data_IF_513277456117
#
_entry.id   IF_513277456117
#
_cell.length_a   1.000
_cell.length_b   1.000
_cell.length_c   1.000
_cell.angle_alpha   90.00
_cell.angle_beta   90.00
_cell.angle_gamma   90.00
#
_symmetry.space_group_name_H-M   'P 1'
#
loop_
_entity.id
_entity.type
_entity.pdbx_description
1 polymer ?
#
# COMPACT_ATOMS: atom_id res chain seq x y z
N UNK A 1 -11.05 -5.83 -34.92
CA UNK A 1 -10.69 -6.23 -33.50
C UNK A 1 -9.26 -5.27 -33.50
N UNK A 2 -9.59 -3.93 -32.68
CA UNK A 2 -8.71 -3.23 -32.54
C UNK A 2 -7.17 -3.46 -31.71
N UNK A 3 -6.19 -3.90 -32.23
CA UNK A 3 -5.01 -4.08 -31.36
C UNK A 3 -4.87 -3.91 -30.05
N UNK A 4 -5.32 -3.07 -29.47
CA UNK A 4 -5.25 -2.38 -28.17
C UNK A 4 -6.53 -3.34 -27.57
N UNK A 5 -7.61 -3.38 -27.97
CA UNK A 5 -8.58 -4.08 -27.21
C UNK A 5 -8.36 -5.31 -27.01
N UNK A 6 -7.58 -5.91 -28.20
CA UNK A 6 -6.73 -7.87 -28.22
C UNK A 6 -6.31 -7.45 -27.05
N UNK A 7 -5.00 -7.14 -26.75
CA UNK A 7 -4.36 -6.90 -25.63
C UNK A 7 -5.07 -6.74 -24.39
N UNK A 8 -6.02 -5.99 -24.12
CA UNK A 8 -6.38 -5.93 -22.52
C UNK A 8 -7.49 -7.22 -22.52
N UNK A 9 -7.90 -7.83 -23.72
CA UNK A 9 -8.89 -9.19 -23.53
C UNK A 9 -8.02 -10.41 -23.42
N UNK A 10 -7.05 -10.19 -23.48
CA UNK A 10 -5.67 -11.11 -23.59
C UNK A 10 -5.18 -11.25 -22.17
N UNK A 11 -4.56 -9.94 -21.77
CA UNK A 11 -4.48 -9.71 -20.33
C UNK A 11 -5.49 -10.17 -19.28
N UNK A 12 -6.79 -9.51 -19.21
CA UNK A 12 -7.97 -9.56 -18.48
C UNK A 12 -8.14 -11.64 -18.42
N UNK A 13 -7.74 -12.20 -19.25
CA UNK A 13 -7.68 -13.61 -19.51
C UNK A 13 -6.79 -14.00 -18.26
N UNK A 14 -5.82 -13.94 -18.69
CA UNK A 14 -4.21 -14.21 -17.80
C UNK A 14 -4.84 -13.89 -16.50
N UNK A 15 -4.86 -12.33 -16.02
CA UNK A 15 -4.45 -11.90 -14.97
C UNK A 15 -6.54 -12.90 -14.17
N UNK A 16 -7.24 -13.44 -14.68
CA UNK A 16 -8.26 -14.20 -14.22
C UNK A 16 -7.59 -15.88 -14.09
N UNK A 17 -7.06 -16.55 -14.44
CA UNK A 17 -6.29 -17.13 -14.31
C UNK A 17 -5.02 -16.78 -13.36
N UNK A 18 -4.60 -16.25 -12.83
CA UNK A 18 -3.77 -15.52 -11.78
C UNK A 18 -4.49 -16.09 -10.64
N UNK A 19 -5.27 -14.80 -10.63
CA UNK A 19 -6.42 -14.39 -9.27
C UNK A 19 -7.41 -15.99 -8.80
N UNK A 20 -7.53 -17.02 -9.86
CA UNK A 20 -7.56 -18.00 -9.79
C UNK A 20 -6.91 -18.80 -8.82
N UNK A 21 -5.90 -18.98 -9.32
CA UNK A 21 -4.50 -19.60 -8.77
C UNK A 21 -4.04 -19.21 -7.56
N UNK A 22 -4.11 -17.82 -7.63
CA UNK A 22 -3.24 -17.03 -6.15
C UNK A 22 -4.20 -17.10 -5.00
N UNK A 23 -5.72 -17.24 -5.76
CA UNK A 23 -6.92 -17.31 -4.10
C UNK A 23 -6.58 -18.37 -3.77
N UNK A 24 -5.88 -19.71 -4.58
CA UNK A 24 -5.85 -21.21 -3.48
C UNK A 24 -4.77 -21.41 -3.20
N UNK A 25 -3.58 -20.53 -3.96
CA UNK A 25 -1.94 -20.61 -3.42
C UNK A 25 -1.36 -19.63 -3.61
N UNK A 26 -1.49 -18.58 -2.73
CA UNK A 26 -0.47 -16.76 -2.95
C UNK A 26 1.08 -17.23 -2.74
N UNK A 27 1.10 -16.41 -4.24
CA UNK A 27 2.92 -16.36 -4.00
C UNK A 27 3.53 -15.32 -3.60
N UNK A 28 3.85 -15.74 -2.36
CA UNK A 28 4.86 -14.74 -1.45
C UNK A 28 4.54 -15.37 -0.20
N UNK A 29 5.57 -14.52 0.39
CA UNK A 29 4.97 -15.01 2.22
C UNK A 29 4.09 -13.94 2.29
N UNK A 30 3.54 -14.04 3.48
CA UNK A 30 2.46 -13.24 4.01
C UNK A 30 2.53 -13.12 5.57
N UNK A 31 2.82 -11.94 5.80
CA UNK A 31 3.52 -11.02 6.87
C UNK A 31 3.25 -11.32 8.01
N UNK A 32 1.90 -12.46 8.45
CA UNK A 32 1.87 -12.88 9.85
C UNK A 32 2.70 -14.27 9.53
N UNK A 33 3.08 -14.97 8.68
CA UNK A 33 4.12 -16.13 8.48
C UNK A 33 5.29 -15.61 9.58
N UNK A 34 5.67 -14.46 9.92
CA UNK A 34 6.69 -13.75 10.81
C UNK A 34 6.71 -13.17 12.28
N UNK A 35 7.24 -12.91 13.22
CA UNK A 35 7.05 -12.29 14.12
C UNK A 35 7.83 -10.52 13.65
N UNK A 36 6.12 -10.23 14.65
CA UNK A 36 6.48 -8.29 14.75
C UNK A 36 5.34 -7.97 15.76
N UNK A 37 6.08 -7.02 16.30
CA UNK A 37 4.80 -5.99 17.49
C UNK A 37 3.95 -4.71 16.44
N UNK A 38 5.00 -4.19 15.78
CA UNK A 38 4.27 -3.24 14.84
C UNK A 38 4.86 -3.23 13.39
N UNK A 39 4.28 -3.25 12.32
CA UNK A 39 4.25 -3.54 10.69
C UNK A 39 4.38 -2.52 10.16
N UNK A 40 5.05 -1.79 9.31
CA UNK A 40 5.36 -0.27 8.73
C UNK A 40 5.30 -0.95 7.19
N UNK A 41 3.83 -0.40 6.75
CA UNK A 41 4.15 -0.96 5.08
C UNK A 41 4.30 0.27 4.29
N UNK A 42 5.42 0.67 3.62
CA UNK A 42 5.63 1.75 3.11
C UNK A 42 5.53 1.34 1.34
N UNK A 43 3.80 2.12 0.95
CA UNK A 43 3.35 1.85 -0.51
C UNK A 43 4.33 1.96 -1.46
N UNK A 44 4.32 0.72 -2.14
CA UNK A 44 5.66 1.24 -3.37
C UNK A 44 6.77 0.86 -3.21
N UNK A 45 7.50 0.90 -2.30
CA UNK A 45 8.53 0.80 -1.69
C UNK A 45 9.56 -0.30 -2.25
N UNK A 46 10.11 0.56 -3.20
CA UNK A 46 11.67 -0.77 -3.57
C UNK A 46 12.30 -0.89 -2.64
N UNK A 47 13.01 -2.07 -2.92
CA UNK A 47 14.12 -2.51 -1.95
C UNK A 47 15.82 -2.04 -2.53
N UNK A 48 15.77 -1.47 -3.68
CA UNK A 48 17.18 -0.66 -4.44
C UNK A 48 16.72 0.73 -3.73
N UNK A 49 15.37 1.44 -3.54
CA UNK A 49 15.38 2.57 -3.23
C UNK A 49 16.01 3.04 -1.51
N UNK A 50 15.33 1.65 -1.18
CA UNK A 50 15.54 1.39 0.46
C UNK A 50 17.22 1.71 0.46
N UNK A 51 17.67 1.04 0.57
CA UNK A 51 18.86 0.50 0.17
C UNK A 51 19.70 1.79 0.14
N UNK A 52 19.55 2.84 -1.22
CA UNK A 52 19.76 4.02 -1.78
C UNK A 52 20.08 5.03 -0.39
N UNK A 53 18.94 4.75 0.43
CA UNK A 53 18.81 6.25 1.08
C UNK A 53 19.30 5.50 2.62
N UNK A 54 19.67 4.44 2.81
CA UNK A 54 20.16 3.71 3.88
C UNK A 54 21.60 4.49 4.73
N UNK A 55 22.54 5.07 3.77
CA UNK A 55 23.03 5.58 4.53
C UNK A 55 22.98 7.02 5.02
N UNK A 56 21.82 7.70 5.15
CA UNK A 56 21.19 8.64 5.32
C UNK A 56 20.01 8.45 6.97
N UNK A 57 20.04 7.45 7.28
CA UNK A 57 19.39 6.91 8.32
C UNK A 57 19.41 5.60 9.04
N UNK A 58 20.20 5.59 10.48
CA UNK A 58 20.52 4.86 10.90
C UNK A 58 20.04 3.63 11.27
N UNK A 59 18.89 3.33 11.15
CA UNK A 59 18.14 1.89 11.57
C UNK A 59 18.27 1.12 10.12
N UNK A 60 18.30 1.72 9.17
CA UNK A 60 18.26 1.35 7.48
C UNK A 60 19.61 0.45 7.77
N UNK A 61 19.70 -0.92 8.55
CA UNK A 61 20.75 -2.05 8.10
C UNK A 61 20.13 -3.09 7.78
N UNK A 62 21.01 -4.14 7.15
CA UNK A 62 20.93 -5.31 6.65
C UNK A 62 19.35 -5.44 6.28
N UNK A 63 19.33 -4.76 5.35
CA UNK A 63 17.61 -4.88 4.30
C UNK A 63 17.66 -6.13 3.54
N UNK A 64 17.37 -7.38 4.52
CA UNK A 64 16.25 -8.36 3.36
C UNK A 64 15.31 -8.26 2.97
N UNK A 65 15.04 -9.22 1.83
CA UNK A 65 14.24 -9.01 0.94
C UNK A 65 12.60 -10.41 1.02
N UNK A 66 11.39 -10.11 1.18
CA UNK A 66 10.50 -10.77 1.21
C UNK A 66 9.67 -10.63 -0.23
N UNK A 67 9.35 -11.71 -0.67
CA UNK A 67 8.47 -11.69 -1.75
C UNK A 67 6.89 -11.52 -1.12
N UNK A 68 6.50 -10.73 -1.75
CA UNK A 68 5.01 -9.79 -1.26
C UNK A 68 4.04 -10.97 -1.73
N UNK A 69 2.76 -10.95 -1.37
CA UNK A 69 2.06 -11.96 -1.68
C UNK A 69 0.96 -10.79 -2.54
N UNK A 70 0.98 -9.81 -2.77
CA UNK A 70 0.77 -8.83 -4.03
C UNK A 70 1.59 -8.02 -5.07
N UNK A 71 1.04 -7.78 -5.80
CA UNK A 71 1.61 -6.76 -7.00
C UNK A 71 0.75 -5.73 -7.08
N UNK A 72 -0.10 -4.77 -6.17
CA UNK A 72 -1.00 -3.82 -6.38
C UNK A 72 -1.41 -3.53 -4.56
N UNK A 73 -1.51 -2.81 -3.69
CA UNK A 73 -2.05 -2.64 -3.05
C UNK A 73 -4.01 -3.64 -2.36
N UNK A 74 -4.27 -3.80 -3.53
CA UNK A 74 -5.65 -4.59 -3.67
C UNK A 74 -4.70 -5.88 -2.83
N UNK A 75 -4.60 -6.52 -4.24
CA UNK A 75 -3.97 -7.87 -4.36
C UNK A 75 -3.26 -8.31 -2.90
N UNK A 76 -2.50 -7.07 -2.26
CA UNK A 76 -1.64 -7.07 -0.73
C UNK A 76 -2.79 -7.61 0.44
N UNK A 77 -3.55 -6.41 0.07
CA UNK A 77 -4.58 -6.43 1.02
C UNK A 77 -5.52 -7.85 0.97
N UNK A 78 -5.66 -8.63 -0.07
CA UNK A 78 -6.69 -9.63 -0.31
C UNK A 78 -6.07 -11.03 -0.10
N UNK A 79 -4.98 -10.88 -0.02
CA UNK A 79 -4.22 -11.86 0.06
C UNK A 79 -3.25 -11.83 1.74
N UNK A 80 -3.06 -10.86 1.91
CA UNK A 80 -2.63 -10.26 3.61
C UNK A 80 -3.78 -10.88 4.83
N UNK A 81 -4.78 -10.02 4.62
CA UNK A 81 -6.00 -10.81 5.40
C UNK A 81 -6.94 -11.49 5.34
N UNK A 82 -7.11 -13.04 5.34
CA UNK A 82 -7.04 -14.37 4.97
C UNK A 82 -7.47 -14.71 6.43
N UNK A 83 -8.89 -15.95 6.34
CA UNK A 83 -9.17 -16.43 7.23
C UNK A 83 -8.09 -17.29 7.82
N UNK A 84 -7.16 -17.97 6.96
CA UNK A 84 -6.11 -18.33 7.88
C UNK A 84 -5.46 -17.76 8.91
N UNK A 85 -5.22 -16.64 9.20
CA UNK A 85 -4.98 -15.68 9.98
C UNK A 85 -5.51 -15.13 11.08
N UNK A 86 -7.08 -15.45 10.99
CA UNK A 86 -8.41 -14.70 11.90
C UNK A 86 -8.14 -14.76 13.41
N UNK A 87 -6.95 -15.43 13.63
CA UNK A 87 -6.60 -15.70 15.32
C UNK A 87 -5.71 -14.13 15.16
N UNK A 88 -4.65 -13.87 14.54
CA UNK A 88 -3.71 -13.09 14.93
C UNK A 88 -4.83 -11.56 14.49
N UNK A 89 -5.56 -11.33 12.97
CA UNK A 89 -5.99 -10.44 12.97
C UNK A 89 -7.04 -9.88 14.15
N UNK A 90 -7.63 -10.53 14.42
CA UNK A 90 -8.42 -10.09 15.86
C UNK A 90 -7.77 -9.56 17.01
N UNK A 91 -6.14 -9.28 16.73
CA UNK A 91 -5.77 -8.81 17.97
C UNK A 91 -4.90 -7.86 17.19
N UNK A 92 -5.19 -7.53 15.98
CA UNK A 92 -4.28 -6.23 15.47
C UNK A 92 -5.39 -5.08 14.96
N UNK A 93 -4.54 -4.10 15.25
CA UNK A 93 -4.91 -2.53 14.67
C UNK A 93 -4.00 -2.57 13.38
N UNK A 94 -5.12 -1.93 12.01
CA UNK A 94 -4.92 -1.84 11.13
C UNK A 94 -5.34 -0.02 10.78
N UNK A 95 -3.95 0.38 11.01
CA UNK A 95 -3.96 1.95 10.41
C UNK A 95 -3.44 2.45 9.12
N UNK A 96 -3.99 2.81 8.22
CA UNK A 96 -4.00 2.65 6.71
C UNK A 96 -4.65 4.45 6.42
N UNK A 97 -3.42 4.49 5.29
CA UNK A 97 -4.13 5.70 4.08
C UNK A 97 -4.32 5.37 2.62
N UNK A 98 -4.67 3.78 2.41
CA UNK A 98 -4.23 3.19 1.25
C UNK A 98 -6.48 2.89 1.34
N UNK A 99 -6.92 3.75 0.23
CA UNK A 99 -7.97 3.80 0.07
C UNK A 99 -8.54 1.96 -0.58
N UNK A 100 -7.22 1.21 -0.39
CA UNK A 100 -7.75 -0.43 -1.09
C UNK A 100 -8.64 -1.00 0.31
N UNK A 101 -7.97 -0.37 1.70
CA UNK A 101 -8.54 -0.82 2.64
C UNK A 101 -10.00 -1.41 2.68
N UNK A 102 -10.66 -0.55 1.48
CA UNK A 102 -12.44 -0.22 1.47
C UNK A 102 -12.93 -2.38 1.11
N UNK A 103 -12.11 -2.98 0.26
CA UNK A 103 -11.66 -3.98 0.21
C UNK A 103 -12.45 -5.03 0.95
N UNK A 104 -11.85 -4.59 2.40
CA UNK A 104 -12.15 -5.30 3.61
C UNK A 104 -13.55 -4.48 4.00
N UNK A 105 -14.05 -3.77 3.90
CA UNK A 105 -15.60 -2.79 4.39
C UNK A 105 -16.74 -3.41 3.05
N UNK A 106 -16.25 -3.55 2.17
CA UNK A 106 -17.72 -3.57 1.12
C UNK A 106 -17.59 -4.58 0.03
N UNK A 107 -18.07 -4.05 -1.24
CA UNK A 107 -18.40 -4.95 -2.25
C UNK A 107 -16.55 -5.37 -2.73
N UNK A 108 -16.03 -6.81 -2.51
CA UNK A 108 -14.81 -6.38 -2.58
C UNK A 108 -14.26 -7.11 -4.30
N UNK A 109 -15.88 -6.65 -4.99
CA UNK A 109 -15.58 -6.47 -6.57
C UNK A 109 -13.95 -7.18 -6.71
N UNK A 110 -13.26 -8.23 -7.46
CA UNK A 110 -11.88 -8.92 -7.06
C UNK A 110 -11.52 -8.85 -8.38
N UNK A 111 -12.51 -9.15 -9.29
CA UNK A 111 -12.19 -9.01 -11.30
C UNK A 111 -11.54 -7.53 -11.27
N UNK A 112 -12.67 -6.34 -10.77
CA UNK A 112 -12.22 -5.08 -10.78
C UNK A 112 -10.80 -4.27 -10.65
N UNK A 113 -10.23 -3.50 -11.73
CA UNK A 113 -8.83 -3.06 -11.69
C UNK A 113 -9.09 -1.92 -13.06
N UNK A 114 -8.66 -1.05 -13.11
CA UNK A 114 -8.58 0.02 -14.27
C UNK A 114 -8.06 -0.64 -15.41
N UNK A 115 -7.02 -1.78 -15.28
CA UNK A 115 -6.45 -2.44 -16.59
C UNK A 115 -7.46 -3.45 -17.34
N UNK A 116 -8.45 -3.97 -16.39
CA UNK A 116 -9.56 -4.63 -17.03
C UNK A 116 -10.80 -4.25 -16.68
N UNK A 117 -10.75 -2.78 -17.22
CA UNK A 117 -11.94 -1.79 -17.21
C UNK A 117 -12.34 -2.21 -18.80
N UNK A 118 -13.80 -2.78 -19.20
CA UNK A 118 -14.52 -2.98 -20.43
C UNK A 118 -14.23 -4.29 -20.72
N UNK A 119 -13.27 -4.94 -19.92
CA UNK A 119 -13.03 -6.53 -20.61
C UNK A 119 -13.81 -7.63 -20.29
N UNK A 120 -14.01 -9.11 -20.51
CA UNK A 120 -14.79 -9.80 -20.08
C UNK A 120 -15.16 -10.28 -18.80
N UNK A 121 -13.77 -10.01 -18.19
CA UNK A 121 -13.38 -10.18 -16.70
C UNK A 121 -14.86 -9.61 -15.88
N UNK A 122 -14.90 -8.19 -16.05
CA UNK A 122 -15.67 -7.39 -15.57
C UNK A 122 -16.93 -7.44 -15.97
N UNK A 123 -17.19 -8.33 -17.18
CA UNK A 123 -19.14 -8.20 -17.55
C UNK A 123 -19.70 -9.49 -17.33
N UNK A 124 -19.09 -10.54 -17.27
CA UNK A 124 -19.67 -11.84 -16.69
C UNK A 124 -19.74 -12.23 -15.65
N UNK A 125 -20.66 -12.48 -14.69
CA UNK A 125 -20.75 -12.31 -13.12
C UNK A 125 -19.91 -13.95 -12.54
N UNK A 126 -20.05 -14.82 -13.94
CA UNK A 126 -19.83 -16.48 -13.22
C UNK A 126 -18.39 -16.63 -12.91
N UNK A 127 -17.31 -15.30 -13.52
CA UNK A 127 -15.97 -15.70 -13.33
C UNK A 127 -15.87 -15.28 -12.24
N UNK A 128 -16.13 -14.44 -11.22
CA UNK A 128 -15.55 -14.07 -9.48
C UNK A 128 -16.22 -15.52 -8.78
N UNK A 129 -17.12 -16.67 -9.26
CA UNK A 129 -17.20 -17.54 -8.48
C UNK A 129 -16.10 -18.64 -8.60
N UNK A 130 -15.20 -18.29 -9.35
CA UNK A 130 -13.78 -19.49 -9.24
C UNK A 130 -13.17 -18.91 -8.31
N UNK A 131 -13.15 -17.38 -8.33
CA UNK A 131 -11.98 -16.70 -7.50
C UNK A 131 -12.22 -16.97 -5.77
N UNK A 132 -11.34 -17.60 -4.91
CA UNK A 132 -12.16 -17.94 -3.96
C UNK A 132 -11.73 -16.80 -3.10
N UNK A 133 -13.01 -16.73 -1.76
CA UNK A 133 -12.75 -15.93 -0.92
C UNK A 133 -12.46 -16.18 0.36
N UNK A 134 -11.26 -15.87 0.86
CA UNK A 134 -10.67 -16.26 1.71
C UNK A 134 -10.57 -14.97 3.13
N UNK A 135 -10.91 -13.89 1.95
CA UNK A 135 -10.71 -12.49 2.97
C UNK A 135 -11.56 -12.68 4.46
N UNK A 136 -10.79 -12.60 5.55
CA UNK A 136 -11.57 -12.53 6.87
C UNK A 136 -12.82 -11.52 6.87
N UNK A 137 -13.84 -11.48 7.74
CA UNK A 137 -14.83 -10.24 8.01
C UNK A 137 -14.24 -9.43 8.57
N UNK A 138 -14.50 -8.42 7.72
CA UNK A 138 -14.22 -6.85 9.04
C UNK A 138 -14.56 -7.13 10.58
N UNK A 139 -15.14 -7.47 10.86
CA UNK A 139 -15.44 -7.34 12.21
C UNK A 139 -14.99 -8.29 13.46
N UNK A 140 -13.72 -8.72 12.57
CA UNK A 140 -12.85 -10.04 13.32
C UNK A 140 -11.38 -9.02 13.02
N UNK A 141 -11.32 -7.81 12.48
CA UNK A 141 -10.10 -7.32 13.19
C UNK A 141 -10.55 -6.42 14.31
N UNK A 142 -9.20 -6.73 15.50
CA UNK A 142 -9.02 -5.90 16.44
C UNK A 142 -9.40 -4.35 16.39
N UNK A 143 -9.23 -4.50 14.99
CA UNK A 143 -8.80 -2.45 14.77
C UNK A 143 -8.98 -1.70 13.28
N UNK A 144 -9.26 -1.23 12.86
CA UNK A 144 -9.13 -0.81 11.37
C UNK A 144 -9.83 0.82 11.51
N UNK A 145 -8.41 1.68 11.17
CA UNK A 145 -8.40 2.91 11.70
C UNK A 145 -7.79 3.25 9.68
N UNK A 146 -8.86 3.77 9.20
CA UNK A 146 -9.00 4.06 7.74
C UNK A 146 -8.57 5.66 7.30
N UNK A 147 -7.28 6.17 7.51
CA UNK A 147 -7.10 7.71 6.94
C UNK A 147 -6.92 7.74 5.74
N UNK A 148 -8.32 7.67 5.19
CA UNK A 148 -8.02 8.67 3.36
C UNK A 148 -9.75 9.08 3.34
N UNK A 149 -9.49 10.16 2.77
CA UNK A 149 -11.27 10.92 2.22
C UNK A 149 -11.27 10.63 0.99
N UNK A 150 -12.62 10.75 0.63
CA UNK A 150 -13.18 11.00 -0.73
C UNK A 150 -12.71 12.63 -1.11
N UNK A 151 -11.87 12.71 -2.02
CA UNK A 151 -11.43 13.85 -2.61
C UNK A 151 -12.42 15.05 -2.88
N UNK A 152 -13.57 15.00 -3.05
CA UNK A 152 -14.69 15.65 -3.35
C UNK A 152 -15.01 15.88 -1.93
N UNK A 153 -14.97 15.79 -0.64
CA UNK A 153 -15.30 16.57 0.58
C UNK A 153 -14.58 17.25 1.03
N UNK A 154 -14.36 18.43 0.75
CA UNK A 154 -13.54 19.68 1.80
C UNK A 154 -11.95 19.19 1.65
N UNK A 155 -11.46 20.43 1.57
CA UNK A 155 -10.07 20.85 1.48
C UNK A 155 -8.91 20.49 2.81
N UNK A 156 -9.97 20.09 3.86
CA UNK A 156 -9.50 19.34 5.26
C UNK A 156 -9.05 18.16 4.76
N UNK A 157 -9.05 17.27 3.69
CA UNK A 157 -9.00 16.14 3.31
C UNK A 157 -7.28 15.68 3.00
N UNK A 158 -6.29 16.85 2.67
CA UNK A 158 -5.26 16.32 1.97
C UNK A 158 -4.58 15.36 3.18
N UNK A 159 -4.60 16.07 4.26
CA UNK A 159 -4.28 15.65 5.72
C UNK A 159 -3.91 14.33 5.98
N UNK A 160 -5.25 13.43 5.89
CA UNK A 160 -4.90 12.47 6.84
C UNK A 160 -4.33 11.39 6.03
N UNK A 161 -3.97 11.35 4.80
CA UNK A 161 -2.88 10.55 4.00
C UNK A 161 -1.65 10.73 4.29
N UNK A 162 -1.21 11.91 5.41
CA UNK A 162 0.15 12.49 5.44
C UNK A 162 0.67 11.46 6.09
N UNK A 163 1.61 11.01 6.28
CA UNK A 163 2.94 10.36 7.26
C UNK A 163 2.88 10.73 8.55
N UNK A 164 2.61 12.04 8.61
CA UNK A 164 2.08 12.17 10.15
C UNK A 164 0.80 12.04 10.62
N UNK A 165 0.05 11.96 9.73
CA UNK A 165 -1.32 11.32 10.38
C UNK A 165 -1.31 9.77 10.79
N UNK A 166 -0.72 9.57 9.69
CA UNK A 166 -0.41 6.96 9.81
C UNK A 166 0.55 7.24 11.54
N UNK A 167 1.62 8.43 11.33
CA UNK A 167 2.90 7.69 12.45
C UNK A 167 1.90 8.05 14.18
N UNK A 168 1.09 9.59 14.19
CA UNK A 168 -0.08 9.55 15.02
C UNK A 168 -0.76 8.41 15.90
N UNK A 169 -1.50 7.94 14.35
CA UNK A 169 -2.70 7.07 15.12
C UNK A 169 -2.03 5.64 15.06
N UNK A 170 -0.62 5.47 14.75
CA UNK A 170 -0.22 4.61 15.16
C UNK A 170 0.75 4.21 16.60
N UNK A 171 1.08 5.47 16.68
CA UNK A 171 1.24 5.82 18.17
C UNK A 171 0.19 5.63 19.03
N UNK A 172 -0.75 6.30 19.02
CA UNK A 172 -2.14 5.93 19.35
C UNK A 172 -2.29 4.54 19.70
N UNK A 173 -2.39 3.72 18.77
CA UNK A 173 -2.94 2.75 18.75
C UNK A 173 -1.49 1.68 19.42
N UNK A 174 -0.44 1.57 19.40
CA UNK A 174 0.48 0.85 19.80
C UNK A 174 1.00 0.93 21.79
N UNK A 175 -0.01 2.31 22.36
CA UNK A 175 0.12 2.99 23.10
C UNK A 175 -0.83 2.32 24.12
N UNK A 176 -2.39 1.95 23.97
CA UNK A 176 -3.19 1.77 23.98
C UNK A 176 -3.22 0.80 24.70
N UNK A 177 -2.42 -0.25 24.39
CA UNK A 177 -2.02 -2.10 25.11
C UNK A 177 -3.32 -2.77 24.28
N UNK A 178 -3.96 -2.38 23.46
CA UNK A 178 -5.77 -3.44 23.19
C UNK A 178 -5.43 -4.26 22.37
N UNK A 179 -4.04 -4.10 21.41
CA UNK A 179 -3.31 -4.80 20.23
C UNK A 179 -2.87 -5.34 20.74
N UNK A 180 -2.44 -6.55 20.30
CA UNK A 180 -0.86 -7.28 20.42
C UNK A 180 0.00 -7.18 19.06
N UNK A 181 -0.62 -6.53 18.13
CA UNK A 181 0.03 -5.98 16.90
C UNK A 181 -0.57 -5.21 16.36
N UNK A 182 0.42 -3.91 15.72
CA UNK A 182 -0.33 -2.60 14.69
C UNK A 182 0.02 -2.65 13.40
N UNK A 183 -0.43 -2.96 12.32
CA UNK A 183 -0.15 -2.41 10.81
C UNK A 183 -0.21 -1.05 10.47
N UNK A 184 0.44 -0.11 10.60
CA UNK A 184 1.19 1.15 9.97
C UNK A 184 1.04 1.22 8.44
N UNK A 185 0.05 1.31 7.28
CA UNK A 185 0.12 1.14 5.73
C UNK A 185 0.24 2.98 5.41
N UNK A 186 1.64 3.31 5.30
CA UNK A 186 1.97 4.74 4.79
C UNK A 186 1.47 4.80 3.21
N UNK A 187 0.99 5.75 2.71
CA UNK A 187 0.95 5.97 1.06
C UNK A 187 2.07 6.11 0.74
N UNK A 188 2.98 6.99 0.94
CA UNK A 188 4.85 6.79 0.85
C UNK A 188 5.14 5.76 0.70
N UNK A 189 6.05 5.57 -0.36
CA UNK A 189 6.83 6.96 -1.26
C UNK A 189 5.36 6.56 -2.65
N UNK A 190 4.62 6.35 -2.74
CA UNK A 190 3.62 5.77 -4.18
C UNK A 190 3.48 7.26 -4.63
N UNK A 191 3.20 7.71 -6.15
CA UNK A 191 3.03 8.85 -6.41
C UNK A 191 1.10 9.05 -6.20
N UNK A 192 0.82 10.89 -5.75
CA UNK A 192 1.83 11.63 -6.42
C UNK A 192 2.46 11.57 -5.31
N UNK A 193 4.38 12.94 -5.28
CA UNK A 193 5.13 12.77 -4.75
C UNK A 193 5.11 14.07 -3.82
N UNK A 194 4.74 14.26 -2.74
CA UNK A 194 4.34 15.26 -1.52
C UNK A 194 5.69 15.93 -0.82
N UNK A 195 6.59 15.20 -1.72
CA UNK A 195 8.13 15.91 -0.90
C UNK A 195 8.63 17.18 -0.49
N UNK A 196 8.09 18.15 -1.86
CA UNK A 196 8.18 19.51 -2.26
C UNK A 196 7.46 20.48 -1.91
N UNK A 197 5.87 19.90 -1.80
CA UNK A 197 4.99 20.73 -1.37
C UNK A 197 4.09 20.01 -0.33
N UNK A 198 3.24 20.03 0.26
CA UNK A 198 1.95 19.60 0.85
C UNK A 198 0.61 19.76 0.07
N UNK A 199 0.46 20.46 -0.70
CA UNK A 199 -0.43 21.37 -1.50
C UNK A 199 -0.40 20.47 -3.03
N UNK A 200 -1.35 19.54 -3.40
CA UNK A 200 -1.06 18.72 -4.68
C UNK A 200 -1.02 19.78 -5.78
N UNK A 201 -1.88 21.17 -5.73
CA UNK A 201 -1.71 21.96 -7.14
C UNK A 201 -0.26 22.77 -6.97
N UNK A 202 0.51 22.68 -6.43
CA UNK A 202 2.22 23.19 -6.10
C UNK A 202 2.53 22.51 -6.25
N UNK A 203 2.72 20.91 -6.24
CA UNK A 203 3.32 20.04 -7.38
C UNK A 203 3.44 20.17 -8.97
N UNK A 204 5.06 20.03 -9.14
CA UNK A 204 5.61 19.40 -10.52
C UNK A 204 4.72 18.34 -11.56
N UNK A 205 4.37 18.61 -12.59
CA UNK A 205 4.11 17.53 -13.51
C UNK A 205 4.82 16.28 -13.12
N UNK A 206 5.97 15.99 -13.00
CA UNK A 206 6.69 14.62 -12.66
C UNK A 206 6.16 14.10 -11.27
N UNK A 207 5.90 14.94 -10.58
CA UNK A 207 5.38 14.58 -8.86
C UNK A 207 4.36 13.99 -8.80
N UNK A 208 3.19 15.04 -10.03
CA UNK A 208 1.98 14.50 -9.98
C UNK A 208 1.57 13.07 -10.35
N UNK A 209 2.22 13.09 -11.75
CA UNK A 209 2.19 12.28 -12.60
C UNK A 209 3.35 11.55 -13.25
N UNK A 210 4.37 10.89 -12.53
CA UNK A 210 5.66 10.40 -12.85
C UNK A 210 6.06 9.74 -13.95
N UNK A 211 4.81 8.84 -14.50
CA UNK A 211 5.08 7.92 -15.66
C UNK A 211 4.16 8.93 -16.34
N UNK A 212 3.14 9.85 -16.50
CA UNK A 212 3.12 10.53 -17.56
C UNK A 212 4.23 11.39 -18.17
N UNK A 213 5.18 12.06 -17.13
CA UNK A 213 5.80 12.73 -16.99
C UNK A 213 7.05 12.18 -18.27
N UNK A 214 7.66 10.73 -17.48
CA UNK A 214 8.06 9.98 -18.57
C UNK A 214 8.06 9.78 -19.95
N UNK A 215 6.73 9.54 -20.09
CA UNK A 215 6.12 9.37 -21.38
C UNK A 215 6.42 10.62 -22.36
N UNK A 216 6.04 11.69 -21.48
CA UNK A 216 6.42 12.78 -22.45
C UNK A 216 7.79 13.41 -22.46
N UNK A 217 8.72 12.65 -22.12
CA UNK A 217 10.31 13.19 -22.26
C UNK A 217 11.17 13.34 -20.45
N UNK A 218 10.47 13.47 -19.80
CA UNK A 218 11.05 13.71 -18.95
C UNK A 218 11.96 12.65 -18.15
N UNK A 219 13.13 12.89 -17.70
CA UNK A 219 14.52 12.00 -17.81
C UNK A 219 13.88 10.92 -16.59
N UNK A 220 14.43 9.63 -16.41
CA UNK A 220 13.93 8.97 -15.62
C UNK A 220 14.58 9.11 -14.48
N UNK A 221 16.03 9.71 -14.47
CA UNK A 221 16.95 10.65 -13.17
C UNK A 221 15.91 11.30 -12.19
N UNK A 222 15.30 12.00 -12.98
CA UNK A 222 14.44 13.39 -12.22
C UNK A 222 13.39 12.53 -11.58
N UNK A 223 12.50 11.82 -11.86
CA UNK A 223 11.53 10.90 -11.98
C UNK A 223 11.82 10.11 -10.76
N UNK A 224 13.24 9.60 -10.82
CA UNK A 224 13.76 8.49 -9.87
C UNK A 224 13.88 9.41 -8.37
N UNK A 225 14.74 10.52 -8.60
CA UNK A 225 15.15 11.55 -7.39
C UNK A 225 13.81 12.45 -6.99
N UNK A 226 12.46 12.45 -7.59
CA UNK A 226 11.00 12.47 -7.05
C UNK A 226 11.19 11.40 -6.17
N UNK A 227 11.31 10.48 -6.58
CA UNK A 227 10.21 9.08 -5.97
C UNK A 227 11.31 8.78 -4.44
N UNK A 228 12.73 8.83 -4.54
CA UNK A 228 13.65 8.96 -3.24
C UNK A 228 13.29 10.41 -2.30
N UNK A 229 13.06 11.75 -2.89
CA UNK A 229 12.54 12.24 -1.76
C UNK A 229 11.65 12.41 -1.33
N UNK A 230 10.08 11.78 -1.99
CA UNK A 230 9.10 11.11 -0.93
C UNK A 230 9.47 9.74 -0.36
N UNK A 231 10.10 9.06 -0.89
CA UNK A 231 10.70 8.28 0.21
C UNK A 231 11.62 8.40 1.65
N UNK A 232 12.38 9.52 1.25
CA UNK A 232 12.89 10.42 2.36
C UNK A 232 11.54 10.95 3.68
N UNK A 233 10.80 12.03 2.76
CA UNK A 233 9.98 11.95 3.50
C UNK A 233 9.11 11.28 4.75
N UNK A 234 8.89 10.04 3.87
CA UNK A 234 8.04 9.34 5.37
C UNK A 234 8.67 8.50 6.03
N UNK A 235 10.57 8.54 5.53
CA UNK A 235 11.46 7.57 6.25
C UNK A 235 11.28 8.83 7.86
N UNK A 236 11.44 9.94 7.34
CA UNK A 236 11.67 10.87 8.29
C UNK A 236 10.22 10.42 9.56
N UNK A 237 9.74 10.30 8.86
CA UNK A 237 7.90 10.01 10.11
C UNK A 237 8.52 8.10 10.64
N UNK A 238 8.67 8.15 9.46
CA UNK A 238 8.36 6.65 10.28
C UNK A 238 10.31 6.29 11.41
N UNK A 239 11.49 7.38 11.40
CA UNK A 239 12.27 7.28 12.59
C UNK A 239 11.75 8.18 13.60
N UNK A 240 10.96 9.22 13.70
CA UNK A 240 10.13 9.60 14.75
C UNK A 240 8.92 8.94 15.41
N UNK A 241 8.79 7.29 14.42
CA UNK A 241 7.66 6.36 14.95
C UNK A 241 8.50 5.28 15.95
N UNK A 242 9.58 5.18 15.33
CA UNK A 242 10.53 3.91 16.22
C UNK A 242 10.98 4.73 16.94
N UNK A 243 11.12 5.61 17.75
CA UNK A 243 11.10 6.56 19.11
C UNK A 243 10.06 6.80 19.71
N UNK A 244 9.10 6.32 19.78
CA UNK A 244 7.88 6.46 20.14
C UNK A 244 7.05 5.35 19.94
N UNK A 245 7.59 3.65 19.97
CA UNK A 245 7.01 2.64 19.82
C UNK A 245 7.80 2.02 20.71
N UNK A 246 7.18 0.66 21.34
CA UNK A 246 7.83 -0.19 22.01
C UNK A 246 7.70 -1.77 20.87
N UNK A 247 9.06 -2.55 21.07
CA UNK A 247 8.81 -4.03 20.55
C UNK A 247 9.14 -4.12 19.08
N UNK A 248 9.46 -5.30 18.72
CA UNK A 248 10.05 -5.29 17.32
C UNK A 248 9.21 -5.12 16.00
N UNK A 249 10.01 -3.86 15.37
CA UNK A 249 9.03 -2.90 14.59
C UNK A 249 9.90 -3.70 12.83
N UNK A 250 8.75 -4.21 12.07
CA UNK A 250 9.38 -4.40 10.78
C UNK A 250 8.68 -3.27 9.53
N UNK A 251 9.94 -2.68 8.68
CA UNK A 251 9.53 -2.13 7.71
C UNK A 251 9.77 -2.90 6.77
N UNK A 252 8.76 -2.90 6.08
CA UNK A 252 8.26 -3.34 4.31
C UNK A 252 7.47 -2.97 3.41
N UNK A 253 7.05 -3.36 2.77
CA UNK A 253 6.48 -2.52 1.64
C UNK A 253 5.44 -3.65 0.60
N UNK A 254 4.06 -3.37 0.80
CA UNK A 254 2.56 -4.19 -0.09
C UNK A 254 3.04 -5.08 -1.23
N UNK A 255 4.07 -3.45 -2.07
CA UNK A 255 4.46 -4.06 -3.25
C UNK A 255 5.51 -3.34 -3.80
N UNK A 256 6.22 -3.17 -4.78
CA UNK A 256 7.43 -2.31 -5.71
C UNK A 256 6.81 -1.35 -6.70
N UNK A 257 7.86 -0.64 -7.49
CA UNK A 257 7.17 0.53 -8.71
C UNK A 257 7.87 0.04 -9.99
N UNK A 258 7.44 0.00 -10.99
CA UNK A 258 8.49 -0.19 -11.96
C UNK A 258 8.69 1.05 -12.77
N UNK A 259 9.54 1.47 -13.08
CA UNK A 259 10.29 2.71 -13.75
C UNK A 259 10.71 2.37 -15.29
N UNK A 260 10.37 1.13 -15.82
CA UNK A 260 10.67 1.28 -17.16
C UNK A 260 11.26 -0.37 -17.33
N UNK A 261 11.29 -0.91 -16.10
CA UNK A 261 11.93 -2.47 -16.20
C UNK A 261 10.81 -3.20 -17.54
N UNK A 262 11.57 -3.94 -18.43
CA UNK A 262 10.83 -4.56 -19.59
C UNK A 262 10.27 -3.77 -20.07
N UNK A 263 10.27 -2.66 -20.20
CA UNK A 263 9.08 -2.01 -20.69
C UNK A 263 7.53 -0.94 -19.45
N UNK A 264 7.61 -2.34 -19.02
CA UNK A 264 6.56 -1.68 -17.97
C UNK A 264 6.59 -0.37 -16.83
N UNK A 265 6.01 -0.04 -16.69
CA UNK A 265 5.96 0.95 -15.80
C UNK A 265 4.43 1.09 -14.49
N UNK A 266 4.44 1.46 -13.80
CA UNK A 266 3.82 1.10 -12.95
C UNK A 266 3.71 -0.25 -12.15
N UNK A 267 2.44 -0.64 -11.53
CA UNK A 267 2.47 -1.50 -10.98
C UNK A 267 1.22 -2.44 -11.27
N UNK A 268 1.36 -2.89 -12.22
CA UNK A 268 0.29 -3.52 -12.55
C UNK A 268 -0.87 -5.13 -11.60
N UNK A 269 -1.75 -5.34 -11.46
CA UNK A 269 -2.17 -6.58 -10.95
C UNK A 269 -2.03 -7.89 -11.36
N UNK A 270 -1.42 -9.26 -10.49
CA UNK A 270 -0.85 -9.98 -11.50
C UNK A 270 0.42 -10.13 -12.02
N UNK A 271 1.52 -8.88 -11.87
CA UNK A 271 2.58 -9.01 -12.35
C UNK A 271 3.54 -9.38 -11.68
N UNK A 272 4.12 -10.63 -11.59
CA UNK A 272 5.24 -11.42 -10.67
C UNK A 272 6.75 -10.66 -10.95
N UNK A 273 6.88 -9.62 -11.01
CA UNK A 273 7.74 -9.24 -11.32
C UNK A 273 8.56 -8.76 -10.11
N UNK A 274 10.22 -9.05 -10.11
CA UNK A 274 11.10 -8.53 -8.95
C UNK A 274 10.99 -7.81 -8.32
N UNK A 275 10.90 -6.81 -9.12
CA UNK A 275 11.02 -4.90 -8.79
C UNK A 275 9.06 -4.78 -8.10
N UNK A 276 8.46 -5.70 -8.33
CA UNK A 276 7.35 -5.55 -7.73
C UNK A 276 7.02 -6.20 -6.43
N UNK A 277 7.52 -7.09 -6.39
CA UNK A 277 7.00 -8.49 -5.46
C UNK A 277 8.45 -8.71 -4.88
N UNK A 278 9.49 -8.73 -4.77
CA UNK A 278 10.69 -8.54 -3.79
C UNK A 278 10.63 -7.33 -3.19
N UNK A 279 10.16 -7.25 -1.92
CA UNK A 279 9.86 -5.90 -1.40
C UNK A 279 10.99 -6.06 0.20
N UNK A 280 11.34 -4.81 0.55
CA UNK A 280 12.32 -5.11 1.97
C UNK A 280 12.09 -5.64 2.53
N UNK A 281 12.38 -6.07 3.75
CA UNK A 281 12.34 -6.73 4.91
C UNK A 281 13.23 -6.38 6.23
N UNK A 282 13.10 -4.93 6.90
CA UNK A 282 14.02 -4.68 7.56
C UNK A 282 13.63 -4.56 8.92
N UNK A 283 14.34 -5.39 9.99
CA UNK A 283 13.64 -5.61 11.17
C UNK A 283 14.56 -4.42 12.31
N UNK A 284 13.75 -3.78 13.31
CA UNK A 284 14.34 -2.45 14.20
C UNK A 284 13.80 -3.12 15.62
N UNK A 285 14.47 -2.92 16.28
CA UNK A 285 14.10 -3.00 17.89
C UNK A 285 13.85 -1.50 17.80
N UNK A 286 12.49 -1.23 18.62
CA UNK A 286 12.29 -0.14 19.06
C UNK A 286 11.98 0.21 20.45
N UNK A 287 11.91 1.60 21.14
CA UNK A 287 11.53 1.42 22.37
C UNK A 287 11.21 2.97 22.04
N UNK A 288 10.16 2.84 23.30
CA UNK A 288 9.09 4.33 23.18
C UNK A 288 9.87 5.41 23.58
N UNK A 289 10.30 6.69 23.41
CA UNK A 289 10.93 7.75 24.53
C UNK A 289 9.92 8.81 24.72
N UNK A 290 8.54 8.27 24.40
CA UNK A 290 7.44 9.63 24.39
C UNK A 290 7.89 11.02 24.13
N UNK A 291 8.51 11.03 23.22
CA UNK A 291 8.72 12.62 22.82
C UNK A 291 7.44 13.05 21.47
N UNK A 292 6.91 12.01 21.04
CA UNK A 292 5.49 12.83 20.51
C UNK A 292 4.09 12.26 21.48
N UNK A 293 3.17 13.16 21.79
CA UNK A 293 1.94 13.09 22.32
C UNK A 293 0.88 13.45 20.82
N UNK A 294 0.13 12.17 20.32
CA UNK A 294 -0.52 11.94 19.47
C UNK A 294 -2.23 12.92 20.08
N UNK A 295 -2.43 13.72 19.67
CA UNK A 295 -3.83 14.49 19.90
C UNK A 295 -4.65 13.76 18.75
N UNK A 296 -5.29 12.41 18.81
CA UNK A 296 -5.81 11.90 17.97
C UNK A 296 -6.79 10.73 18.57
N UNK A 297 -7.68 10.69 17.83
CA UNK A 297 -8.84 9.51 18.04
C UNK A 297 -8.49 8.35 17.06
N UNK A 298 -8.85 7.24 18.20
CA UNK A 298 -9.28 5.82 17.55
C UNK A 298 -10.68 5.79 16.79
N UNK A 299 -11.35 6.10 15.76
CA UNK A 299 -12.46 6.39 15.15
C UNK A 299 -13.36 4.89 14.29
N UNK A 300 -12.45 4.26 14.37
CA UNK A 300 -12.32 2.89 13.56
C UNK A 300 -13.30 3.39 12.10
N UNK A 301 -14.45 2.30 12.00
CA UNK A 301 -14.77 2.60 10.27
C UNK A 301 -15.87 2.71 9.88
N UNK A 302 -16.09 3.61 11.11
CA UNK A 302 -17.49 4.72 11.36
C UNK A 302 -17.54 5.65 10.53
N UNK A 303 -15.81 6.47 10.16
CA UNK A 303 -15.41 7.63 9.77
C UNK A 303 -14.97 6.86 8.34
N UNK A 304 -15.19 5.83 7.34
CA UNK A 304 -14.57 5.84 6.32
C UNK A 304 -15.35 5.68 5.59
N UNK A 305 -15.08 6.93 4.01
CA UNK A 305 -16.12 7.15 3.25
C UNK A 305 -16.11 6.51 2.05
N UNK A 306 -16.44 6.33 1.13
CA UNK A 306 -16.35 5.41 0.01
C UNK A 306 -15.48 6.36 -1.14
N UNK A 307 -14.36 5.75 -1.51
CA UNK A 307 -13.38 6.17 -2.31
C UNK A 307 -14.28 6.60 -3.85
N UNK A 308 -13.78 7.79 -4.31
CA UNK A 308 -13.74 7.43 -5.60
C UNK A 308 -13.65 7.19 -6.90
N UNK A 309 -14.07 6.76 -8.00
CA UNK A 309 -13.67 6.78 -9.26
C UNK A 309 -11.91 7.62 -9.74
N UNK A 310 -12.37 9.12 -9.41
CA UNK A 310 -11.46 9.68 -9.49
C UNK A 310 -9.70 9.43 -8.80
N UNK A 311 -9.99 9.35 -7.69
CA UNK A 311 -8.98 9.24 -6.43
C UNK A 311 -8.74 7.57 -6.84
N UNK A 312 -9.58 6.84 -7.07
CA UNK A 312 -8.58 5.69 -7.07
C UNK A 312 -7.66 5.66 -9.03
N UNK A 313 -8.47 6.45 -9.88
CA UNK A 313 -7.86 6.78 -11.06
C UNK A 313 -6.29 8.38 -11.26
N UNK A 314 -6.61 9.03 -9.99
CA UNK A 314 -5.32 9.92 -9.34
C UNK A 314 -4.14 8.96 -8.73
N UNK A 315 -4.47 7.78 -7.93
CA UNK A 315 -3.58 6.33 -7.71
C UNK A 315 -3.04 5.71 -8.62
N UNK A 316 -3.37 6.09 -10.10
CA UNK A 316 -2.93 5.02 -10.85
C UNK A 316 -3.81 3.80 -11.14
N UNK A 317 -4.95 3.35 -10.81
CA UNK A 317 -5.64 2.31 -10.26
C UNK A 317 -6.65 2.13 -11.34
N UNK A 318 -7.16 3.11 -12.05
CA UNK A 318 -8.37 3.13 -12.74
C UNK A 318 -7.82 3.25 -14.38
#
# INVERSE_FOLDING_TARGET
>A
MNRKRALKQLYATYLFFWLVATSRRPVGTNVFEREWDVLLILDTCRTDALRELGPEYEFIRDVEEIWSVGSTSKEWIEQTFTTQYASEIRNTAYITGNPFSNTLLGDRKRTKYGTTNETWIETVDWSAAFIRDNLVDPDEFGHIEPLWVDTESDARVADSQKPESITNHTIQAARSGEYDRVIAHYMQPHSPYFASSKEYDQLLEYEKHPFGALKDGTDRETVWAAYLENLRYVLDHVESLLENVDGDVVITADHGELFGEHRMYYHMPGNPHPRLKRVPWLRVEASDERTIRPDVTLDGRAGAPEASEKQLEALGYL
#
